data_IF_348710457638
#
_entry.id   IF_348710457638
#
_cell.length_a   1.000
_cell.length_b   1.000
_cell.length_c   1.000
_cell.angle_alpha   90.00
_cell.angle_beta   90.00
_cell.angle_gamma   90.00
#
_symmetry.space_group_name_H-M   'P 1'
#
loop_
_entity.id
_entity.type
_entity.pdbx_description
1 polymer ?
#
# COMPACT_ATOMS: atom_id res chain seq x y z
N UNK A 1 -14.59 3.88 -21.49
CA UNK A 1 -14.53 2.91 -20.80
C UNK A 1 -14.65 1.51 -21.89
N UNK A 2 -13.79 0.83 -21.37
CA UNK A 2 -12.85 -0.05 -21.87
C UNK A 2 -13.40 -1.04 -22.66
N UNK A 3 -13.22 -1.05 -24.14
CA UNK A 3 -13.92 -2.17 -25.28
C UNK A 3 -12.25 -3.14 -25.31
N UNK A 4 -11.59 -3.17 -24.49
CA UNK A 4 -10.40 -4.30 -24.37
C UNK A 4 -10.91 -5.54 -23.67
N UNK A 5 -11.72 -5.17 -22.61
CA UNK A 5 -12.20 -6.60 -22.24
C UNK A 5 -13.07 -7.47 -23.23
N UNK A 6 -14.11 -6.88 -24.09
CA UNK A 6 -15.23 -7.52 -24.77
C UNK A 6 -14.42 -8.41 -25.41
N UNK A 7 -13.52 -8.44 -26.24
CA UNK A 7 -13.51 -9.91 -26.63
C UNK A 7 -13.45 -10.81 -25.57
N UNK A 8 -12.36 -10.81 -24.49
CA UNK A 8 -12.31 -11.59 -23.41
C UNK A 8 -13.33 -12.21 -22.76
N UNK A 9 -14.50 -11.24 -22.98
CA UNK A 9 -15.86 -11.62 -22.12
C UNK A 9 -16.44 -12.18 -23.44
N UNK A 10 -16.20 -12.43 -24.76
CA UNK A 10 -17.00 -13.06 -25.43
C UNK A 10 -16.51 -14.76 -25.48
N UNK A 11 -15.00 -14.88 -25.27
CA UNK A 11 -14.04 -15.62 -25.36
C UNK A 11 -14.58 -16.70 -23.81
N UNK A 12 -14.88 -16.13 -22.96
CA UNK A 12 -15.27 -17.14 -21.60
C UNK A 12 -16.78 -17.38 -21.69
N UNK A 13 -17.50 -16.35 -22.32
CA UNK A 13 -18.86 -17.10 -23.09
C UNK A 13 -19.24 -18.23 -23.52
N UNK A 14 -18.55 -18.41 -24.36
CA UNK A 14 -18.35 -18.99 -25.67
C UNK A 14 -17.56 -20.74 -24.98
N UNK A 15 -16.95 -20.53 -23.89
CA UNK A 15 -15.93 -21.57 -23.13
C UNK A 15 -16.37 -22.70 -22.26
N UNK A 16 -16.17 -23.79 -22.99
CA UNK A 16 -16.10 -25.10 -21.65
C UNK A 16 -15.37 -25.02 -20.62
N UNK A 17 -16.01 -25.84 -19.11
CA UNK A 17 -15.24 -25.26 -18.34
C UNK A 17 -13.67 -26.03 -18.26
N UNK A 18 -13.59 -27.01 -19.10
CA UNK A 18 -12.03 -27.40 -19.15
C UNK A 18 -11.23 -26.23 -20.39
N UNK A 19 -11.96 -25.74 -21.13
CA UNK A 19 -11.00 -24.25 -21.44
C UNK A 19 -10.94 -23.26 -20.95
N UNK A 20 -11.82 -22.70 -19.84
CA UNK A 20 -11.48 -21.82 -18.53
C UNK A 20 -10.73 -22.51 -17.83
N UNK A 21 -10.45 -23.49 -17.14
CA UNK A 21 -9.64 -24.30 -17.01
C UNK A 21 -7.40 -24.04 -17.13
N UNK A 22 -7.53 -24.19 -18.58
CA UNK A 22 -6.49 -23.39 -19.24
C UNK A 22 -6.56 -22.65 -19.45
N UNK A 23 -7.38 -21.75 -19.53
CA UNK A 23 -7.15 -20.33 -19.71
C UNK A 23 -6.72 -19.39 -18.41
N UNK A 24 -7.47 -20.11 -17.10
CA UNK A 24 -6.69 -19.51 -15.88
C UNK A 24 -5.05 -19.83 -15.60
N UNK A 25 -4.68 -21.40 -15.97
CA UNK A 25 -3.51 -22.11 -16.16
C UNK A 25 -2.32 -20.81 -16.95
N UNK A 26 -3.10 -20.41 -17.83
CA UNK A 26 -2.23 -19.84 -18.89
C UNK A 26 -1.95 -18.37 -18.37
N UNK A 27 -2.78 -17.72 -17.85
CA UNK A 27 -3.06 -16.20 -17.23
C UNK A 27 -1.85 -16.08 -15.76
N UNK A 28 -1.97 -17.32 -14.81
CA UNK A 28 -1.46 -17.55 -14.05
C UNK A 28 0.21 -17.25 -14.33
N UNK A 29 0.62 -18.62 -15.61
CA UNK A 29 1.96 -18.37 -15.96
C UNK A 29 2.40 -16.92 -15.80
N UNK A 30 1.65 -16.40 -17.43
CA UNK A 30 1.75 -14.83 -17.54
C UNK A 30 2.03 -13.97 -16.50
N UNK A 31 1.20 -13.89 -15.23
CA UNK A 31 1.50 -13.17 -14.22
C UNK A 31 2.79 -13.58 -13.75
N UNK A 32 3.32 -14.85 -13.70
CA UNK A 32 4.64 -15.53 -12.86
C UNK A 32 5.99 -14.61 -13.41
N UNK A 33 5.59 -14.75 -14.95
CA UNK A 33 6.70 -13.94 -15.91
C UNK A 33 7.03 -12.36 -15.84
N UNK A 34 5.34 -11.84 -16.07
CA UNK A 34 5.35 -10.57 -15.92
C UNK A 34 5.77 -10.11 -14.13
N UNK A 35 5.76 -10.87 -12.83
CA UNK A 35 6.93 -10.59 -11.68
C UNK A 35 7.65 -10.60 -11.53
N UNK A 36 8.33 -11.75 -12.70
CA UNK A 36 10.05 -11.49 -12.52
C UNK A 36 10.67 -10.66 -13.11
N UNK A 37 9.85 -9.87 -14.33
CA UNK A 37 10.30 -8.87 -14.99
C UNK A 37 10.06 -7.47 -14.03
N UNK A 38 8.94 -7.36 -13.18
CA UNK A 38 8.71 -5.90 -12.23
C UNK A 38 10.01 -5.74 -11.54
N UNK A 39 10.78 -5.03 -11.71
CA UNK A 39 12.37 -4.70 -10.94
C UNK A 39 11.33 -4.31 -9.48
N UNK A 40 10.21 -3.53 -9.65
CA UNK A 40 9.80 -3.50 -7.79
C UNK A 40 9.25 -4.59 -7.58
N UNK A 41 10.88 -5.04 -5.95
CA UNK A 41 10.14 -6.33 -5.20
C UNK A 41 8.67 -6.24 -4.38
N UNK A 42 8.23 -5.05 -4.60
CA UNK A 42 7.47 -4.87 -3.16
C UNK A 42 6.06 -3.96 -4.01
N UNK A 43 5.47 -4.65 -4.36
CA UNK A 43 3.72 -4.24 -5.35
C UNK A 43 2.94 -3.54 -3.57
N UNK A 44 2.85 -2.18 -3.88
CA UNK A 44 2.05 -1.87 -3.04
C UNK A 44 0.67 -1.44 -3.66
N UNK A 45 -0.27 -1.98 -3.11
CA UNK A 45 -2.00 -2.22 -3.47
C UNK A 45 -2.25 -0.97 -2.54
N UNK A 46 -3.19 0.27 -3.56
CA UNK A 46 -3.87 0.83 -3.51
C UNK A 46 -5.18 0.22 -2.50
N UNK A 47 -6.51 1.16 -1.85
CA UNK A 47 -7.19 0.89 -1.29
C UNK A 47 -8.53 0.15 -2.29
N UNK A 48 -8.50 1.27 -3.61
CA UNK A 48 -9.42 0.36 -4.56
C UNK A 48 -9.11 -0.82 -4.69
N UNK A 49 -7.70 -1.27 -5.62
CA UNK A 49 -7.23 -2.51 -5.65
C UNK A 49 -7.71 -3.38 -4.42
N UNK A 50 -7.52 -3.04 -3.35
CA UNK A 50 -7.62 -4.01 -2.49
C UNK A 50 -9.17 -4.34 -2.07
N UNK A 51 -9.96 -3.45 -2.77
CA UNK A 51 -11.35 -3.80 -2.28
C UNK A 51 -11.97 -4.27 -3.78
N UNK A 52 -10.90 -4.40 -4.57
CA UNK A 52 -11.22 -4.74 -5.71
C UNK A 52 -11.08 -6.79 -5.44
N UNK A 53 -10.16 -6.70 -5.26
CA UNK A 53 -9.59 -8.12 -5.13
C UNK A 53 -11.01 -8.75 -4.18
N UNK A 54 -11.27 -8.27 -2.52
CA UNK A 54 -12.01 -8.99 -1.81
C UNK A 54 -13.46 -9.02 -2.63
N UNK A 55 -13.70 -8.48 -3.38
CA UNK A 55 -15.21 -8.68 -3.95
C UNK A 55 -15.29 -9.81 -4.90
N UNK A 56 -14.30 -9.88 -5.46
CA UNK A 56 -13.75 -10.64 -6.71
C UNK A 56 -13.05 -12.15 -6.05
N UNK A 57 -12.41 -11.88 -4.95
CA UNK A 57 -12.59 -13.20 -3.78
C UNK A 57 -13.35 -13.44 -3.22
N UNK A 58 -14.22 -12.76 -2.72
CA UNK A 58 -15.55 -13.25 -2.21
C UNK A 58 -16.57 -14.45 -2.97
N UNK A 59 -16.67 -13.83 -3.95
CA UNK A 59 -17.38 -14.95 -5.06
C UNK A 59 -16.86 -16.30 -5.74
N UNK A 60 -15.23 -16.40 -5.41
CA UNK A 60 -14.65 -17.63 -5.57
C UNK A 60 -14.38 -18.23 -4.47
N UNK A 61 -15.12 -17.94 -2.95
CA UNK A 61 -14.51 -18.37 -2.05
C UNK A 61 -13.46 -18.68 -1.14
N UNK A 62 -13.49 -20.35 -0.89
CA UNK A 62 -11.90 -20.85 -0.37
C UNK A 62 -10.73 -20.80 -1.32
N UNK A 63 -11.05 -21.08 -2.34
CA UNK A 63 -10.17 -21.08 -3.09
C UNK A 63 -9.30 -20.22 -3.59
N UNK A 64 -9.95 -19.19 -3.25
CA UNK A 64 -9.19 -17.76 -3.11
C UNK A 64 -7.79 -17.66 -3.05
N UNK A 65 -7.02 -19.00 -1.67
CA UNK A 65 -6.11 -18.80 -1.56
C UNK A 65 -5.22 -19.12 -2.04
N UNK A 66 -5.53 -20.09 -3.20
CA UNK A 66 -4.63 -20.91 -4.14
C UNK A 66 -4.19 -19.95 -5.02
N UNK A 67 -5.14 -19.28 -6.08
CA UNK A 67 -4.77 -18.41 -7.00
C UNK A 67 -4.57 -16.96 -6.69
N UNK A 68 -4.18 -16.32 -5.51
CA UNK A 68 -3.38 -15.52 -4.90
C UNK A 68 -1.98 -15.10 -5.22
N UNK A 69 -1.49 -14.44 -6.04
CA UNK A 69 -0.34 -14.42 -6.01
C UNK A 69 0.51 -13.27 -5.76
N UNK A 70 -0.44 -12.61 -5.68
CA UNK A 70 -0.04 -11.00 -5.65
C UNK A 70 0.51 -10.49 -3.87
N UNK A 71 -0.61 -10.94 -3.30
CA UNK A 71 -0.33 -10.87 -2.10
C UNK A 71 -0.02 -12.03 -1.10
N UNK A 72 0.14 -12.01 0.24
CA UNK A 72 0.46 -13.21 0.71
C UNK A 72 -1.24 -13.68 1.30
N UNK A 73 -1.15 -15.24 1.74
CA UNK A 73 -2.49 -15.37 1.82
C UNK A 73 -3.08 -15.09 2.83
N UNK A 74 -1.83 -15.09 3.87
CA UNK A 74 -2.15 -14.42 5.24
C UNK A 74 -2.69 -13.02 4.94
N UNK A 75 -2.07 -12.32 4.51
CA UNK A 75 -2.31 -10.60 4.22
C UNK A 75 -4.10 -10.68 4.03
N UNK A 76 -4.18 -11.71 2.35
CA UNK A 76 -5.82 -11.31 2.15
C UNK A 76 -6.34 -11.80 3.00
N UNK A 77 -6.17 -13.20 3.92
CA UNK A 77 -7.47 -13.32 5.39
C UNK A 77 -7.04 -12.38 6.15
N UNK A 78 -6.22 -11.85 6.54
CA UNK A 78 -6.10 -10.32 7.40
C UNK A 78 -7.45 -9.26 7.19
N UNK A 79 -6.97 -9.16 5.72
CA UNK A 79 -8.37 -7.87 4.77
C UNK A 79 -9.36 -8.62 5.55
N UNK A 80 -9.85 -9.23 4.97
CA UNK A 80 -11.01 -10.13 4.99
C UNK A 80 -11.89 -10.29 6.18
N UNK A 81 -11.41 -10.55 7.15
CA UNK A 81 -11.26 -10.52 8.89
C UNK A 81 -11.80 -9.07 9.13
N UNK A 82 -11.08 -7.75 8.28
CA UNK A 82 -11.37 -6.45 8.59
C UNK A 82 -12.30 -5.74 8.08
N UNK A 83 -12.68 -6.62 7.10
CA UNK A 83 -14.14 -5.97 6.31
C UNK A 83 -15.31 -6.61 7.17
N UNK A 84 -15.08 -8.07 7.54
CA UNK A 84 -16.42 -8.97 8.28
C UNK A 84 -16.64 -7.92 9.67
N UNK A 85 -15.29 -7.48 10.56
CA UNK A 85 -15.59 -6.71 11.40
C UNK A 85 -15.96 -5.11 11.25
N UNK A 86 -16.55 -4.77 10.07
CA UNK A 86 -16.22 -2.87 9.99
C UNK A 86 -15.23 -2.35 9.95
N UNK A 87 -14.47 -3.03 10.18
CA UNK A 87 -13.00 -2.02 9.96
C UNK A 87 -12.60 -1.56 8.31
N UNK A 88 -13.04 0.02 8.93
CA UNK A 88 -12.60 1.22 7.75
C UNK A 88 -10.95 0.69 7.13
N UNK A 89 -10.74 0.64 6.44
CA UNK A 89 -9.40 0.61 5.70
C UNK A 89 -8.24 2.05 6.69
N UNK A 90 -7.41 1.25 7.32
CA UNK A 90 -6.39 1.72 8.69
C UNK A 90 -5.96 3.54 7.68
N UNK A 91 -6.13 4.49 7.87
CA UNK A 91 -5.44 5.93 7.73
C UNK A 91 -3.85 5.47 7.70
N UNK A 92 -3.19 5.91 6.69
CA UNK A 92 -1.94 5.83 6.78
C UNK A 92 -0.79 6.49 8.04
N UNK A 93 -0.88 4.96 8.97
CA UNK A 93 -0.60 5.38 10.20
C UNK A 93 0.97 5.86 9.65
N UNK A 94 0.78 7.28 10.23
CA UNK A 94 2.24 8.23 10.20
C UNK A 94 1.90 8.60 11.81
N UNK A 95 2.95 9.13 12.80
CA UNK A 95 3.17 10.32 13.49
C UNK A 95 2.51 11.03 13.48
N UNK A 96 1.59 11.67 14.06
CA UNK A 96 1.14 13.22 14.07
C UNK A 96 2.13 14.02 13.83
N UNK A 97 2.28 14.64 12.51
CA UNK A 97 3.43 15.50 12.58
C UNK A 97 2.86 16.97 13.53
N UNK A 98 4.06 16.89 14.23
CA UNK A 98 4.38 18.53 15.01
C UNK A 98 3.84 19.32 14.74
N UNK A 99 2.80 20.14 15.30
CA UNK A 99 1.84 21.15 15.57
C UNK A 99 2.66 22.26 14.48
N UNK A 100 2.51 23.01 13.24
CA UNK A 100 2.86 24.00 12.82
C UNK A 100 3.49 24.95 13.93
N UNK A 101 2.60 25.39 14.83
CA UNK A 101 3.08 26.67 15.95
C UNK A 101 4.77 25.76 16.60
N UNK A 102 4.36 24.65 16.74
CA UNK A 102 5.62 24.21 17.67
C UNK A 102 7.01 24.06 16.73
N UNK A 103 6.90 24.14 15.56
CA UNK A 103 8.03 23.68 14.53
C UNK A 103 8.37 25.65 14.51
N UNK A 104 7.35 26.49 14.29
CA UNK A 104 8.05 28.04 14.79
C UNK A 104 8.06 28.39 15.43
N UNK A 105 7.84 27.84 16.48
CA UNK A 105 8.70 28.43 18.05
C UNK A 105 9.94 27.77 18.23
N UNK A 106 10.03 26.54 17.77
CA UNK A 106 11.70 26.10 17.69
C UNK A 106 12.59 26.66 17.00
N UNK A 107 11.84 27.16 15.17
CA UNK A 107 13.14 27.73 14.09
C UNK A 107 13.00 29.21 14.88
N UNK A 108 12.03 29.93 15.62
CA UNK A 108 12.44 31.05 16.83
C UNK A 108 13.43 30.69 17.69
N UNK A 109 13.27 30.10 18.16
CA UNK A 109 14.34 29.78 20.07
C UNK A 109 15.72 29.64 18.94
N UNK A 110 16.17 28.64 18.01
CA UNK A 110 17.02 28.47 17.68
C UNK A 110 17.57 29.82 16.34
N UNK A 111 16.78 30.65 16.09
CA UNK A 111 17.33 32.05 15.67
C UNK A 111 17.85 32.92 16.51
N UNK A 112 16.95 33.31 17.76
CA UNK A 112 17.55 33.94 18.65
C UNK A 112 18.99 33.45 19.78
N UNK A 113 19.10 32.36 19.87
CA UNK A 113 20.55 31.94 20.85
C UNK A 113 21.26 31.64 19.96
N UNK A 114 22.63 32.17 19.88
CA UNK A 114 24.01 31.72 19.40
C UNK A 114 24.07 30.63 20.15
N UNK A 115 24.31 29.37 19.44
CA UNK A 115 24.39 27.96 20.05
C UNK A 115 25.66 28.15 19.99
N UNK A 116 26.40 28.62 21.34
CA UNK A 116 28.13 28.36 21.41
C UNK A 116 28.49 26.91 22.23
N UNK A 117 28.74 26.20 21.37
CA UNK A 117 29.48 24.89 21.31
C UNK A 117 29.56 24.64 23.35
N UNK A 118 29.20 24.55 24.51
CA UNK A 118 29.16 24.90 25.63
C UNK A 118 28.74 24.41 26.78
N UNK A 119 26.88 24.91 26.56
CA UNK A 119 26.28 24.92 27.54
C UNK A 119 25.18 23.32 27.61
N UNK A 120 25.40 22.82 28.66
CA UNK A 120 24.83 21.22 28.64
C UNK A 120 23.34 21.54 29.18
N UNK A 121 22.71 22.27 28.33
CA UNK A 121 20.87 22.08 28.33
C UNK A 121 20.35 20.85 27.82
N UNK A 122 20.71 19.83 27.95
CA UNK A 122 20.38 18.62 28.42
C UNK A 122 19.11 18.44 28.25
N UNK A 123 18.12 19.04 28.30
CA UNK A 123 16.46 18.11 27.64
C UNK A 123 16.33 18.98 26.13
N UNK A 124 16.00 17.95 25.22
CA UNK A 124 15.35 17.61 23.96
C UNK A 124 15.39 18.26 22.38
N UNK A 125 16.19 18.60 22.25
CA UNK A 125 15.77 18.29 20.89
C UNK A 125 17.30 17.81 20.27
N UNK A 126 16.43 16.06 19.64
CA UNK A 126 18.01 15.76 18.74
C UNK A 126 18.15 16.96 17.54
N UNK A 127 19.33 17.16 17.13
CA UNK A 127 19.58 17.66 16.07
C UNK A 127 19.13 17.12 14.43
N UNK A 128 18.38 15.90 14.46
CA UNK A 128 17.58 14.99 13.75
C UNK A 128 16.60 16.06 13.47
N UNK A 129 15.78 17.02 14.20
CA UNK A 129 14.86 17.39 14.26
C UNK A 129 14.45 18.60 13.45
N UNK A 130 15.77 19.66 13.40
CA UNK A 130 16.22 20.66 12.70
C UNK A 130 16.25 20.64 11.39
N UNK A 131 17.36 19.24 10.81
CA UNK A 131 17.88 18.54 9.19
C UNK A 131 16.21 18.51 8.79
N UNK A 132 15.16 17.87 9.36
CA UNK A 132 14.10 17.54 8.65
C UNK A 132 12.71 18.69 8.75
N UNK A 133 13.42 19.80 9.67
CA UNK A 133 12.40 21.32 9.60
C UNK A 133 12.78 21.94 8.34
N UNK A 134 13.81 21.93 8.05
CA UNK A 134 14.35 22.73 6.80
C UNK A 134 13.95 22.35 5.35
N UNK A 135 14.05 20.68 5.35
CA UNK A 135 13.58 20.33 4.34
C UNK A 135 12.21 20.13 3.60
N UNK A 136 11.29 20.77 4.34
CA UNK A 136 9.94 21.05 4.13
C UNK A 136 9.57 22.47 3.60
N UNK A 137 10.58 23.45 3.46
CA UNK A 137 10.20 24.25 2.90
C UNK A 137 11.15 24.78 1.67
N UNK A 138 10.80 24.00 0.29
CA UNK A 138 10.97 24.16 -0.62
C UNK A 138 10.00 24.19 -1.79
#
# INVERSE_FOLDING_TARGET
MSHWFSPLLFLLAGSTEQQLRRHVEFLKAENEMLRKRVEKSRVFLTNEERERLLTLGEAIGKGVLDLITIVSPRTYQRWRRRVSQGEKPARKMGRKGTPETLRQLVVRLAKENTWEYGNPCSYCLPLRFLRRASIGVA
#
